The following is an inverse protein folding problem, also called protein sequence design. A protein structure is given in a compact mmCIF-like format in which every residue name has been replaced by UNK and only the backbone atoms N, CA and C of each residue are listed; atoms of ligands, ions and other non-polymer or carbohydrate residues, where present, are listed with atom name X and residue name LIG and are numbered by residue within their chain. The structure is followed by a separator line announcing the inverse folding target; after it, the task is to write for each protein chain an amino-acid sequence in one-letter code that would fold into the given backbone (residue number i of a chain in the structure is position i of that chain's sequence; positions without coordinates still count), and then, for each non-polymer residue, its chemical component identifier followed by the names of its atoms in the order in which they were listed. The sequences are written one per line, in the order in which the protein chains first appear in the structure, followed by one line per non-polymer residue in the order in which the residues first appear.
data_IF_015297558300
#
_entry.id   IF_015297558300
#
_cell.length_a   1.000
_cell.length_b   1.000
_cell.length_c   1.000
_cell.angle_alpha   90.00
_cell.angle_beta   90.00
_cell.angle_gamma   90.00
#
_symmetry.space_group_name_H-M   'P 1'
#
loop_
_entity.id
_entity.type
_entity.pdbx_description
1 polymer ?
#
# COMPACT_ATOMS: atom_id res chain seq x y z
N UNK A 1 5.54 -26.61 -13.99
CA UNK A 1 5.47 -25.32 -13.12
C UNK A 1 4.00 -25.55 -12.49
N UNK A 2 4.27 -25.22 -11.29
CA UNK A 2 3.10 -25.45 -10.28
C UNK A 2 1.89 -25.12 -10.51
N UNK A 3 1.46 -24.15 -11.05
CA UNK A 3 0.06 -23.41 -11.71
C UNK A 3 -0.22 -24.24 -12.42
N UNK A 4 0.16 -25.41 -13.26
CA UNK A 4 -0.95 -26.35 -14.50
C UNK A 4 -1.17 -27.53 -13.18
N UNK A 5 -0.84 -27.65 -12.02
CA UNK A 5 -0.77 -29.05 -11.47
C UNK A 5 -2.24 -28.73 -10.12
N UNK A 6 -2.51 -27.51 -9.96
CA UNK A 6 -3.11 -26.95 -9.42
C UNK A 6 -4.80 -26.81 -9.22
N UNK A 7 -5.31 -27.15 -8.70
CA UNK A 7 -6.94 -27.70 -8.87
C UNK A 7 -7.42 -26.36 -9.04
N UNK A 8 -7.25 -25.13 -7.54
CA UNK A 8 -7.26 -23.71 -7.54
C UNK A 8 -6.32 -22.92 -7.19
N UNK A 9 -5.90 -21.92 -8.13
CA UNK A 9 -4.81 -20.62 -8.15
C UNK A 9 -6.25 -19.73 -7.55
N UNK A 10 -5.39 -18.86 -6.12
CA UNK A 10 -5.53 -17.69 -5.89
C UNK A 10 -4.46 -16.15 -5.87
N UNK A 11 -5.47 -15.45 -6.62
CA UNK A 11 -4.92 -14.33 -7.11
C UNK A 11 -5.19 -12.86 -6.26
N UNK A 12 -4.84 -12.42 -6.23
CA UNK A 12 -4.57 -10.79 -5.19
C UNK A 12 -4.94 -9.53 -5.90
N UNK A 13 -4.74 -10.13 -6.98
CA UNK A 13 -4.98 -8.74 -8.36
C UNK A 13 -5.52 -9.05 -9.54
N UNK A 14 -6.84 -8.29 -10.22
CA UNK A 14 -7.27 -8.31 -11.20
C UNK A 14 -6.57 -8.90 -12.84
N UNK A 15 -5.38 -7.84 -12.68
CA UNK A 15 -3.94 -7.64 -13.37
C UNK A 15 -3.59 -9.73 -13.64
N UNK A 16 -3.24 -10.57 -12.17
CA UNK A 16 -2.67 -11.44 -11.76
C UNK A 16 -3.50 -12.68 -12.38
N UNK A 17 -5.01 -11.95 -12.18
CA UNK A 17 -6.14 -13.05 -12.99
C UNK A 17 -6.41 -13.59 -14.08
N UNK A 18 -6.32 -12.08 -14.98
CA UNK A 18 -5.75 -12.05 -16.24
C UNK A 18 -4.98 -12.59 -16.99
N UNK A 19 -3.38 -12.35 -16.26
CA UNK A 19 -2.70 -12.98 -16.99
C UNK A 19 -2.71 -14.60 -16.88
N UNK A 20 -2.70 -15.22 -16.00
CA UNK A 20 -3.56 -16.68 -15.74
C UNK A 20 -4.28 -16.74 -16.23
N UNK A 21 -5.41 -16.53 -16.77
CA UNK A 21 -6.76 -16.70 -17.30
C UNK A 21 -6.17 -16.83 -19.10
N UNK A 22 -4.78 -16.14 -18.95
CA UNK A 22 -4.36 -16.38 -20.86
C UNK A 22 -3.51 -17.24 -21.00
N UNK A 23 -3.26 -18.05 -19.86
CA UNK A 23 -2.31 -18.91 -20.09
C UNK A 23 -3.40 -20.40 -20.56
N UNK A 24 -3.21 -21.14 -21.42
CA UNK A 24 -3.81 -21.99 -22.23
C UNK A 24 -3.56 -23.42 -21.22
N UNK A 25 -2.12 -23.33 -20.65
CA UNK A 25 -1.60 -24.63 -19.53
C UNK A 25 -2.25 -24.68 -18.71
N UNK A 26 -2.91 -23.49 -17.76
CA UNK A 26 -3.66 -23.67 -17.00
C UNK A 26 -5.09 -24.21 -16.58
N UNK A 27 -5.15 -25.36 -16.09
CA UNK A 27 -6.67 -26.06 -16.53
C UNK A 27 -7.57 -25.88 -14.74
N UNK A 28 -6.68 -25.63 -13.90
CA UNK A 28 -7.52 -24.91 -12.77
C UNK A 28 -8.28 -23.60 -12.11
N UNK A 29 -8.89 -23.37 -11.62
CA UNK A 29 -10.06 -22.58 -11.22
C UNK A 29 -9.50 -21.63 -10.57
N UNK A 30 -8.91 -20.16 -11.83
CA UNK A 30 -8.88 -19.06 -10.83
C UNK A 30 -9.31 -18.34 -10.03
N UNK A 31 -9.15 -18.21 -9.19
CA UNK A 31 -10.26 -17.33 -8.07
C UNK A 31 -8.99 -15.64 -7.94
N UNK A 32 -10.08 -14.60 -7.93
CA UNK A 32 -9.39 -13.08 -7.53
C UNK A 32 -10.16 -13.09 -6.24
N UNK A 33 -9.19 -12.80 -5.04
CA UNK A 33 -9.96 -12.21 -3.81
C UNK A 33 -8.87 -11.37 -3.36
N UNK A 34 -8.95 -10.38 -3.03
CA UNK A 34 -7.78 -9.02 -2.29
C UNK A 34 -7.32 -9.72 -1.13
N UNK A 35 -6.18 -9.39 -0.85
CA UNK A 35 -5.08 -9.79 0.27
C UNK A 35 -5.97 -9.64 1.41
N UNK A 36 -6.11 -10.53 2.48
CA UNK A 36 -6.46 -10.17 3.63
C UNK A 36 -6.38 -9.38 4.91
N UNK A 37 -7.22 -8.50 5.54
CA UNK A 37 -6.50 -7.25 6.07
C UNK A 37 -6.15 -8.29 7.49
N UNK A 38 -4.96 -7.81 8.24
CA UNK A 38 -5.12 -8.25 9.74
C UNK A 38 -5.91 -8.05 10.65
N UNK A 39 -6.86 -9.02 11.25
CA UNK A 39 -7.90 -8.66 12.17
C UNK A 39 -7.56 -8.33 13.26
N UNK A 40 -6.47 -8.63 13.69
CA UNK A 40 -5.91 -7.75 14.96
C UNK A 40 -5.81 -6.63 15.03
N UNK A 41 -5.21 -6.05 13.56
CA UNK A 41 -5.21 -4.53 13.86
C UNK A 41 -6.03 -3.33 13.44
N UNK A 42 -7.19 -3.99 13.21
CA UNK A 42 -9.18 -3.44 13.44
C UNK A 42 -9.47 -3.37 14.80
N UNK A 43 -9.04 -3.65 15.48
CA UNK A 43 -9.73 -3.75 17.03
C UNK A 43 -8.97 -3.00 18.29
N UNK A 44 -7.71 -1.98 16.79
CA UNK A 44 -7.17 -1.19 17.76
C UNK A 44 -7.43 -0.17 17.31
N UNK A 45 -8.17 -0.21 16.30
CA UNK A 45 -8.50 1.69 15.91
C UNK A 45 -10.06 1.57 16.43
N UNK A 46 -9.93 1.90 17.79
CA UNK A 46 -11.26 2.70 18.31
C UNK A 46 -12.24 3.72 18.40
N UNK A 47 -11.47 4.95 17.18
CA UNK A 47 -12.11 6.12 17.38
C UNK A 47 -12.79 5.79 15.77
N UNK A 48 -13.57 6.09 15.79
CA UNK A 48 -14.64 6.12 14.61
C UNK A 48 -14.88 7.96 14.53
N UNK A 49 -14.04 8.66 15.65
CA UNK A 49 -13.97 10.28 15.59
C UNK A 49 -12.08 10.67 15.49
N UNK A 50 -11.43 9.62 14.72
CA UNK A 50 -9.92 10.05 14.17
C UNK A 50 -10.23 10.93 12.96
N UNK A 51 -11.29 11.55 12.53
CA UNK A 51 -11.43 11.45 10.90
C UNK A 51 -10.71 13.26 10.87
N UNK A 52 -9.72 13.16 10.20
CA UNK A 52 -9.01 13.91 9.26
C UNK A 52 -9.26 15.68 9.38
N UNK A 53 -8.58 15.86 11.08
CA UNK A 53 -8.02 17.57 10.31
C UNK A 53 -6.63 17.53 10.10
N UNK A 54 -7.08 17.72 8.56
CA UNK A 54 -6.18 17.93 7.47
C UNK A 54 -4.50 19.13 8.52
N UNK A 55 -4.97 20.05 8.96
CA UNK A 55 -4.37 21.13 8.99
C UNK A 55 -3.20 20.97 9.88
N UNK A 56 -3.75 19.61 10.74
CA UNK A 56 -2.53 19.27 11.99
C UNK A 56 -1.70 18.10 11.91
N UNK A 57 -1.64 17.66 11.04
CA UNK A 57 -0.68 16.58 10.54
C UNK A 57 0.67 16.70 10.47
N UNK A 58 1.32 15.95 11.09
CA UNK A 58 3.24 16.23 11.38
C UNK A 58 3.80 15.90 10.43
N UNK A 59 3.04 14.95 9.43
CA UNK A 59 3.62 14.25 7.64
C UNK A 59 2.70 14.90 6.65
N UNK A 60 2.78 15.39 5.67
CA UNK A 60 2.66 14.95 4.68
C UNK A 60 2.28 13.50 3.86
N UNK A 61 3.04 12.79 3.96
CA UNK A 61 3.16 11.42 3.73
C UNK A 61 4.06 10.63 4.71
N UNK A 62 3.94 9.21 4.58
CA UNK A 62 5.12 8.49 5.55
C UNK A 62 4.77 7.05 3.83
N UNK A 63 6.73 6.61 4.42
CA UNK A 63 6.33 5.51 3.85
C UNK A 63 7.16 4.94 4.51
N UNK A 64 6.57 3.28 4.45
CA UNK A 64 7.16 2.60 5.48
C UNK A 64 7.06 1.17 5.23
N UNK A 65 7.48 0.16 6.20
CA UNK A 65 8.10 -1.09 6.17
C UNK A 65 9.38 -1.38 5.46
N UNK A 66 9.52 -2.34 5.26
CA UNK A 66 10.91 -2.64 4.98
C UNK A 66 11.50 -2.21 3.56
N UNK A 67 12.95 -1.50 4.13
CA UNK A 67 13.48 -0.65 3.07
C UNK A 67 14.19 -1.66 1.69
N UNK A 68 13.75 -1.52 0.88
CA UNK A 68 13.93 -2.73 -0.55
C UNK A 68 14.38 -1.88 -1.91
N UNK A 69 15.41 -2.15 -2.89
CA UNK A 69 15.36 -1.31 -4.14
C UNK A 69 13.65 -1.64 -5.06
N UNK A 70 13.00 -3.04 -4.84
CA UNK A 70 12.09 -2.98 -5.34
C UNK A 70 10.79 -2.33 -5.13
N UNK A 71 10.77 -1.47 -4.27
CA UNK A 71 9.46 -0.61 -3.22
C UNK A 71 9.79 0.47 -4.11
N UNK A 72 10.95 1.29 -4.60
CA UNK A 72 11.24 2.17 -5.82
C UNK A 72 11.42 3.56 -4.94
N UNK A 73 11.96 3.39 -3.61
CA UNK A 73 12.10 4.66 -2.48
C UNK A 73 13.42 5.59 -3.05
N UNK A 74 14.42 4.56 -4.22
CA UNK A 74 15.30 5.71 -4.69
C UNK A 74 14.89 6.42 -5.31
N UNK A 75 14.52 5.68 -6.31
CA UNK A 75 13.88 6.16 -7.70
C UNK A 75 12.77 7.57 -7.58
N UNK A 76 11.80 7.25 -6.65
CA UNK A 76 10.98 8.83 -6.06
C UNK A 76 12.20 9.56 -5.19
N UNK A 77 13.11 9.03 -4.79
CA UNK A 77 13.93 10.40 -3.84
C UNK A 77 14.61 11.12 -5.17
N UNK A 78 15.23 10.26 -5.92
CA UNK A 78 16.01 11.45 -7.42
C UNK A 78 15.16 11.70 -7.66
N UNK A 79 13.91 11.46 -8.26
CA UNK A 79 12.27 12.46 -8.92
C UNK A 79 12.38 13.40 -8.06
N UNK A 80 11.92 13.39 -6.82
CA UNK A 80 11.52 14.40 -5.83
C UNK A 80 13.25 15.41 -5.91
N UNK A 81 14.10 14.94 -5.59
CA UNK A 81 15.23 16.20 -5.83
C UNK A 81 15.53 16.70 -6.71
N UNK A 82 14.61 16.18 -8.12
CA UNK A 82 15.40 16.57 -9.51
C UNK A 82 14.28 17.59 -10.14
N UNK A 83 13.19 18.15 -9.43
CA UNK A 83 12.22 18.22 -9.66
C UNK A 83 11.35 19.29 -8.59
N UNK A 84 10.77 20.15 -8.79
CA UNK A 84 9.95 21.45 -7.82
C UNK A 84 8.27 21.15 -7.88
N UNK A 85 8.14 19.78 -8.96
CA UNK A 85 6.82 19.38 -9.14
C UNK A 85 5.94 18.45 -8.19
N UNK A 86 6.91 17.70 -7.41
CA UNK A 86 6.10 17.51 -6.14
C UNK A 86 5.98 18.56 -4.61
N UNK A 87 5.29 18.94 -3.99
CA UNK A 87 4.99 19.50 -2.91
C UNK A 87 4.55 18.84 -1.68
N UNK A 88 5.89 19.04 -0.97
CA UNK A 88 5.47 18.03 0.34
C UNK A 88 6.34 18.59 1.35
N UNK A 89 5.79 19.19 2.18
CA UNK A 89 6.34 20.03 3.24
C UNK A 89 7.13 19.15 4.41
N UNK A 90 6.56 17.90 4.57
CA UNK A 90 7.37 16.79 5.46
C UNK A 90 7.00 15.59 5.14
N UNK A 91 8.15 14.73 4.74
CA UNK A 91 7.95 13.34 4.89
C UNK A 91 8.69 12.28 5.74
N UNK A 92 8.20 11.30 6.10
CA UNK A 92 9.09 10.31 6.84
C UNK A 92 8.72 8.94 6.13
N UNK A 93 10.39 8.30 6.18
CA UNK A 93 10.56 6.86 5.21
C UNK A 93 11.36 5.93 6.80
N UNK A 94 10.54 4.87 7.52
CA UNK A 94 10.75 4.42 8.21
C UNK A 94 10.68 2.76 8.17
N UNK A 95 11.99 2.17 8.22
CA UNK A 95 11.65 0.69 8.04
C UNK A 95 13.34 0.31 7.98
N UNK A 96 13.27 -1.29 8.33
CA UNK A 96 14.48 -1.84 8.43
C UNK A 96 15.11 -2.20 7.02
N UNK A 97 16.15 -1.07 6.63
CA UNK A 97 17.04 -1.79 5.14
C UNK A 97 18.26 -2.06 6.14
N UNK A 98 18.63 -3.75 5.22
CA UNK A 98 19.55 -4.41 5.23
C UNK A 98 20.84 -4.25 4.67
N UNK A 99 20.70 -3.74 4.11
CA UNK A 99 21.70 -3.41 2.67
C UNK A 99 21.94 -1.56 2.93
N UNK A 100 23.33 -2.12 3.67
CA UNK A 100 23.98 -0.98 3.83
C UNK A 100 24.19 0.21 2.80
N UNK A 101 25.11 -0.59 1.79
CA UNK A 101 25.63 0.31 0.66
C UNK A 101 24.26 1.10 0.17
N UNK A 102 22.96 0.44 -0.29
CA UNK A 102 21.72 0.96 -0.63
C UNK A 102 20.57 2.19 0.17
N UNK A 103 21.16 1.59 1.83
CA UNK A 103 21.38 2.41 2.59
C UNK A 103 21.45 4.06 2.12
N UNK A 104 22.91 3.72 2.25
CA UNK A 104 23.87 5.46 2.15
C UNK A 104 23.50 5.74 0.93
N UNK A 105 23.46 5.09 -0.18
CA UNK A 105 22.52 5.69 -1.63
C UNK A 105 21.23 6.20 -1.21
N UNK A 106 20.12 6.22 -0.50
CA UNK A 106 19.28 7.06 -0.33
C UNK A 106 19.35 8.23 0.53
N UNK A 107 20.55 8.02 0.99
CA UNK A 107 20.95 9.17 1.92
C UNK A 107 21.58 10.18 1.28
N UNK A 108 21.76 9.80 -0.02
CA UNK A 108 22.64 10.87 -1.12
C UNK A 108 21.28 11.45 -1.50
N UNK A 109 20.46 11.34 -1.91
CA UNK A 109 19.25 11.69 -2.61
C UNK A 109 17.96 12.28 -1.37
N UNK A 110 18.41 12.12 -0.69
CA UNK A 110 17.31 12.75 0.51
C UNK A 110 17.57 13.76 0.90
N UNK A 111 16.31 14.47 0.58
CA UNK A 111 16.50 16.22 1.14
C UNK A 111 16.18 16.77 2.49
N UNK A 112 16.23 17.40 3.20
CA UNK A 112 15.99 18.30 4.55
C UNK A 112 15.27 18.21 5.08
N UNK A 113 13.96 17.97 4.51
CA UNK A 113 12.54 17.54 4.65
C UNK A 113 11.98 16.52 4.66
N UNK A 114 13.37 15.25 4.24
CA UNK A 114 13.03 14.02 4.21
C UNK A 114 13.25 13.32 5.39
N UNK A 115 13.03 12.96 6.66
CA UNK A 115 13.22 11.78 7.80
C UNK A 115 13.54 10.51 6.73
N UNK A 116 14.32 9.92 7.35
CA UNK A 116 14.69 8.54 6.90
C UNK A 116 15.24 7.86 8.61
N UNK A 117 14.93 6.39 8.54
CA UNK A 117 14.91 5.98 9.96
C UNK A 117 14.93 4.51 9.69
N UNK A 118 16.36 4.11 9.55
CA UNK A 118 16.78 2.61 9.39
C UNK A 118 16.31 2.25 10.37
N UNK A 119 14.95 1.73 10.84
CA UNK A 119 14.57 1.06 11.96
C UNK A 119 13.58 0.24 11.70
N UNK A 120 13.16 -1.19 12.37
CA UNK A 120 11.89 -1.36 12.51
C UNK A 120 11.20 -0.45 13.72
N UNK A 121 9.47 -0.88 12.84
CA UNK A 121 8.03 -0.08 13.42
C UNK A 121 7.01 -1.01 13.85
N UNK A 122 6.95 -1.26 15.24
CA UNK A 122 5.67 -1.83 15.43
C UNK A 122 4.31 -1.37 14.99
N UNK A 123 3.52 -2.02 15.00
CA UNK A 123 2.11 -1.85 14.78
C UNK A 123 1.73 -0.47 15.58
N UNK A 124 1.89 -0.51 17.00
CA UNK A 124 0.98 0.68 17.60
C UNK A 124 2.28 1.77 17.60
N UNK A 125 2.78 1.66 17.35
CA UNK A 125 3.67 3.00 16.86
C UNK A 125 3.54 3.30 15.36
N UNK A 126 3.19 2.34 14.75
CA UNK A 126 2.67 2.46 13.11
C UNK A 126 1.57 3.42 13.04
N UNK A 127 0.50 2.77 13.63
CA UNK A 127 -0.98 3.49 13.96
C UNK A 127 -0.68 5.07 14.53
N UNK A 128 0.06 5.59 15.46
CA UNK A 128 0.39 6.99 15.94
C UNK A 128 0.68 7.75 14.34
N UNK A 129 1.83 6.93 13.23
CA UNK A 129 2.66 7.36 12.59
C UNK A 129 1.52 7.60 11.41
N UNK A 130 0.72 6.88 11.43
CA UNK A 130 -0.31 6.75 10.05
C UNK A 130 -1.13 8.09 10.62
N UNK A 131 -1.72 8.44 11.70
CA UNK A 131 -2.52 9.10 12.44
C UNK A 131 -2.26 10.70 12.07
N UNK A 132 -0.66 10.68 12.96
CA UNK A 132 -0.08 12.09 11.91
C UNK A 132 0.37 12.62 10.79
N UNK A 133 -0.29 11.50 10.07
CA UNK A 133 -0.09 11.96 8.22
C UNK A 133 -1.02 11.91 7.73
N UNK A 134 -1.18 12.46 6.42
CA UNK A 134 -1.98 12.71 5.67
C UNK A 134 -2.23 11.56 4.84
N UNK A 135 -0.98 10.78 4.35
CA UNK A 135 -1.28 9.36 3.96
C UNK A 135 0.21 8.45 4.01
N UNK A 136 -0.42 7.28 3.31
CA UNK A 136 1.06 6.44 3.34
C UNK A 136 1.27 6.67 1.40
N UNK A 137 2.47 6.64 1.20
CA UNK A 137 3.08 6.97 -0.16
C UNK A 137 3.96 5.04 -0.41
N UNK A 138 3.56 4.40 -1.04
CA UNK A 138 3.96 3.40 -2.26
C UNK A 138 4.74 3.64 -3.04
N UNK A 139 5.95 4.05 -3.08
CA UNK A 139 6.51 4.83 -4.57
C UNK A 139 7.28 3.38 -5.18
N UNK A 140 6.08 2.54 -5.92
CA UNK A 140 6.63 0.82 -5.47
C UNK A 140 7.16 1.00 -7.03
N UNK A 141 7.57 -0.23 -7.91
CA UNK A 141 8.12 -0.05 -8.73
C UNK A 141 7.01 -0.64 -9.73
N UNK A 142 6.51 -0.49 -11.26
CA UNK A 142 5.80 -0.52 -11.68
C UNK A 142 6.07 -2.08 -12.28
N UNK A 143 4.93 -2.74 -12.28
CA UNK A 143 5.27 -4.20 -13.02
C UNK A 143 5.37 -5.78 -12.04
N UNK A 144 5.15 -6.06 -10.62
CA UNK A 144 5.19 -6.97 -9.78
C UNK A 144 4.52 -6.74 -8.61
N UNK A 145 3.52 -5.87 -8.48
CA UNK A 145 2.71 -6.09 -7.41
C UNK A 145 1.38 -6.36 -7.64
N UNK A 146 1.76 -7.48 -7.68
CA UNK A 146 0.13 -8.68 -7.14
C UNK A 146 -0.41 -8.44 -5.95
N UNK A 147 0.01 -8.25 -4.83
CA UNK A 147 -0.13 -7.81 -3.17
C UNK A 147 0.76 -7.09 -2.75
N UNK A 148 0.51 -6.71 -1.55
CA UNK A 148 1.20 -6.02 -0.14
C UNK A 148 0.86 -6.18 0.98
N UNK A 149 0.79 -6.84 1.56
CA UNK A 149 0.82 -6.70 3.05
C UNK A 149 0.62 -5.12 3.69
N UNK A 150 1.63 -4.13 3.22
CA UNK A 150 1.96 -3.20 3.91
C UNK A 150 0.52 -2.63 3.65
N UNK A 151 0.19 -2.26 2.38
CA UNK A 151 -0.95 -1.64 2.03
C UNK A 151 -2.22 -2.27 2.65
N UNK A 152 -2.65 -3.72 3.08
CA UNK A 152 -3.53 -4.17 3.31
C UNK A 152 -3.45 -3.68 5.25
N UNK A 153 -2.13 -3.51 5.66
CA UNK A 153 -1.80 -2.94 6.95
C UNK A 153 -2.16 -2.04 7.04
N UNK A 154 -2.01 -0.89 6.45
CA UNK A 154 -2.33 0.43 6.44
C UNK A 154 -3.81 0.82 5.87
N UNK A 155 -4.39 0.32 5.02
CA UNK A 155 -5.45 0.29 4.93
C UNK A 155 -6.16 -0.47 6.18
N UNK A 156 -5.86 -1.30 6.93
CA UNK A 156 -6.53 -2.05 8.33
C UNK A 156 -6.58 -1.05 9.40
N UNK A 157 -5.41 -0.18 9.58
CA UNK A 157 -5.09 0.87 10.04
C UNK A 157 -5.27 2.18 10.71
N UNK A 158 -6.74 2.61 9.38
CA UNK A 158 -7.10 3.49 8.86
C UNK A 158 -6.65 4.67 8.14
N UNK A 159 -5.48 4.47 7.50
CA UNK A 159 -4.47 5.25 6.81
C UNK A 159 -4.92 5.39 5.22
N UNK A 160 -4.83 6.32 4.95
CA UNK A 160 -4.76 6.55 2.97
C UNK A 160 -3.78 6.00 2.50
N UNK A 161 -3.72 5.43 1.73
CA UNK A 161 -2.97 4.73 0.68
C UNK A 161 -2.94 5.37 -0.67
N UNK A 162 -1.43 5.85 -1.31
CA UNK A 162 -1.06 6.07 -2.30
C UNK A 162 -0.11 5.87 -3.27
N UNK A 163 -0.38 4.89 -4.04
CA UNK A 163 0.98 3.68 -4.76
C UNK A 163 0.28 3.91 -6.57
N UNK A 164 1.29 3.25 -7.36
CA UNK A 164 1.18 3.20 -8.59
C UNK A 164 -0.26 2.39 -9.12
N UNK A 165 -0.84 3.03 -10.59
CA UNK A 165 -1.49 2.55 -10.80
C UNK A 165 -1.66 1.10 -11.84
N UNK A 166 -1.31 -0.15 -10.57
CA UNK A 166 -0.82 -1.40 -11.24
C UNK A 166 -1.17 -2.10 -10.14
N UNK A 167 -1.74 -3.33 -10.61
CA UNK A 167 -1.82 -4.67 -9.34
C UNK A 167 -2.82 -4.41 -8.58
N UNK A 168 -2.54 -4.45 -7.30
CA UNK A 168 -3.35 -5.39 -6.21
C UNK A 168 -3.81 -2.78 -6.12
N UNK A 169 -3.27 -1.75 -5.91
CA UNK A 169 -3.05 -0.60 -5.84
C UNK A 169 -4.24 -0.03 -6.95
N UNK A 170 -4.35 -0.49 -8.05
CA UNK A 170 -5.28 -0.31 -9.31
C UNK A 170 -6.66 -0.54 -8.62
N UNK A 171 -6.77 -2.49 -8.55
CA UNK A 171 -8.19 -2.62 -7.99
C UNK A 171 -8.68 -2.36 -6.83
N UNK A 172 -7.49 -1.51 -5.62
CA UNK A 172 -8.44 -1.10 -4.26
C UNK A 172 -8.93 0.37 -4.55
N UNK A 173 -8.36 1.20 -6.15
CA UNK A 173 -8.60 2.49 -6.11
C UNK A 173 -10.05 1.89 -6.73
N UNK A 174 -10.12 1.47 -7.32
CA UNK A 174 -11.84 1.34 -8.04
C UNK A 174 -12.80 0.69 -6.82
N UNK A 175 -12.51 0.12 -5.66
CA UNK A 175 -12.91 0.06 -4.53
C UNK A 175 -13.20 1.32 -3.68
N UNK A 176 -12.37 2.23 -4.48
CA UNK A 176 -12.47 3.64 -3.99
C UNK A 176 -11.74 3.61 -2.15
N UNK A 177 -10.99 2.71 -1.97
CA UNK A 177 -9.50 3.08 -0.63
C UNK A 177 -8.79 3.03 -0.84
N UNK A 178 -8.07 3.54 -1.85
CA UNK A 178 -6.77 4.16 -2.14
C UNK A 178 -6.43 4.85 -3.54
N UNK A 179 -5.54 5.80 -3.76
CA UNK A 179 -5.60 6.41 -4.66
C UNK A 179 -4.22 5.98 -5.33
N UNK A 180 -3.94 6.10 -6.84
CA UNK A 180 -3.03 5.64 -7.67
C UNK A 180 -2.27 7.05 -8.36
N UNK A 181 -1.32 6.88 -9.08
CA UNK A 181 -0.53 7.53 -9.93
C UNK A 181 -0.05 6.53 -11.20
N UNK A 182 0.10 7.07 -12.29
CA UNK A 182 1.08 6.75 -12.97
C UNK A 182 2.32 7.15 -13.28
N UNK A 183 2.50 8.56 -12.92
CA UNK A 183 3.89 9.17 -12.78
C UNK A 183 3.68 10.14 -11.11
N UNK A 184 5.21 10.17 -10.75
CA UNK A 184 5.23 10.63 -9.22
C UNK A 184 5.24 12.47 -9.22
N UNK A 185 4.98 12.99 -10.31
CA UNK A 185 4.36 13.95 -10.19
C UNK A 185 2.98 14.62 -10.10
N UNK A 186 2.26 13.34 -10.15
CA UNK A 186 0.73 13.57 -9.81
C UNK A 186 0.33 13.41 -8.48
N UNK A 187 1.41 13.23 -7.42
CA UNK A 187 1.60 12.61 -5.80
C UNK A 187 0.96 14.15 -5.24
N UNK A 188 1.52 15.43 -5.52
CA UNK A 188 1.23 16.50 -4.86
C UNK A 188 -0.19 16.54 -5.39
N UNK A 189 -1.02 16.25 -6.33
CA UNK A 189 -2.30 16.87 -6.35
C UNK A 189 -3.38 16.01 -5.82
N UNK A 190 -2.27 14.36 -5.45
CA UNK A 190 -3.43 13.44 -5.14
C UNK A 190 -3.13 13.45 -3.59
N UNK A 191 -2.36 14.08 -2.54
CA UNK A 191 -2.28 14.32 -1.15
C UNK A 191 -3.02 15.20 -1.08
N UNK A 192 -3.00 16.18 -1.69
CA UNK A 192 -4.01 17.86 -1.99
C UNK A 192 -5.45 17.12 -2.06
N UNK A 193 -5.89 16.29 -2.86
CA UNK A 193 -7.43 15.44 -3.45
C UNK A 193 -7.72 14.60 -2.31
N UNK A 194 -7.11 14.19 -1.08
CA UNK A 194 -7.00 12.86 -0.16
C UNK A 194 -8.58 12.22 0.37
N UNK A 195 -9.22 13.44 0.59
CA UNK A 195 -10.83 13.61 1.18
C UNK A 195 -11.91 12.69 0.16
N UNK A 196 -11.55 12.86 -1.03
CA UNK A 196 -11.87 11.73 -1.80
C UNK A 196 -12.56 10.23 -1.84
N UNK A 197 -11.59 9.76 -0.92
CA UNK A 197 -11.76 8.44 -0.16
C UNK A 197 -12.99 8.52 0.74
N UNK A 198 -13.74 8.19 0.51
CA UNK A 198 -15.51 7.88 1.38
C UNK A 198 -14.64 7.11 2.50
N UNK A 199 -14.78 7.71 3.89
CA UNK A 199 -14.64 6.92 4.85
C UNK A 199 -15.90 5.28 4.96
N UNK A 200 -16.96 5.53 4.94
CA UNK A 200 -17.90 4.33 4.89
C UNK A 200 -17.11 2.98 3.33
N UNK A 201 -16.35 3.27 2.23
CA UNK A 201 -15.97 2.63 1.53
C UNK A 201 -14.54 2.20 2.21
N UNK A 202 -14.02 2.48 2.98
CA UNK A 202 -12.88 2.13 3.65
C UNK A 202 -13.03 1.34 4.60
N UNK A 203 -14.66 1.84 5.60
CA UNK A 203 -14.80 1.10 6.98
C UNK A 203 -15.72 -0.55 6.42
N UNK A 204 -16.34 -0.41 4.86
CA UNK A 204 -17.14 -1.63 4.60
C UNK A 204 -16.20 -2.49 3.74
N UNK A 205 -15.16 -2.15 3.50
CA UNK A 205 -13.67 -2.74 2.59
C UNK A 205 -12.78 -3.36 3.56
N UNK A 206 -12.51 -3.03 4.41
CA UNK A 206 -12.17 -3.00 6.36
C UNK A 206 -13.20 -4.54 6.69
N UNK A 207 -14.20 -4.53 6.97
CA UNK A 207 -15.32 -5.19 7.06
C UNK A 207 -15.27 -6.61 6.44
N UNK A 208 -15.35 -6.47 4.82
CA UNK A 208 -15.30 -7.21 4.17
C UNK A 208 -14.56 -8.33 3.72
N UNK A 209 -12.93 -7.60 4.37
CA UNK A 209 -11.88 -8.16 3.17
C UNK A 209 -11.30 -9.04 5.02
N UNK A 210 -11.79 -9.35 5.64
CA UNK A 210 -10.92 -10.01 6.90
C UNK A 210 -10.67 -11.39 6.60
N UNK A 211 -9.22 -11.86 7.44
CA UNK A 211 -9.09 -13.13 6.91
C UNK A 211 -9.90 -14.34 7.07
N UNK A 212 -11.34 -14.28 7.78
CA UNK A 212 -11.97 -15.34 8.26
C UNK A 212 -13.10 -14.93 6.98
N UNK A 213 -13.40 -14.01 6.44
CA UNK A 213 -13.95 -13.75 5.45
C UNK A 213 -13.80 -14.82 3.88
N UNK A 214 -12.42 -14.78 3.74
CA UNK A 214 -11.01 -14.62 2.66
C UNK A 214 -11.25 -16.53 2.98
N UNK A 215 -11.31 -16.74 4.59
CA UNK A 215 -11.32 -18.44 4.57
C UNK A 215 -12.42 -18.93 4.07
N UNK A 216 -14.08 -18.56 4.66
CA UNK A 216 -15.07 -18.84 4.15
C UNK A 216 -15.32 -18.51 2.22
N UNK A 217 -15.02 -17.59 1.96
CA UNK A 217 -14.90 -17.55 0.44
C UNK A 217 -14.45 -18.67 -0.29
N UNK A 218 -13.00 -19.02 0.46
CA UNK A 218 -12.38 -20.16 -0.27
C UNK A 218 -13.12 -21.43 -0.02
N UNK A 219 -13.17 -21.81 1.71
CA UNK A 219 -13.80 -22.89 1.43
C UNK A 219 -15.28 -23.35 1.18
N UNK A 220 -15.66 -22.75 0.27
CA UNK A 220 -17.54 -22.84 -0.07
C UNK A 220 -16.73 -23.32 -1.87
N UNK A 221 -15.52 -22.91 -2.27
CA UNK A 221 -15.19 -23.33 -3.73
C UNK A 221 -14.17 -24.82 -3.69
N UNK A 222 -13.74 -25.07 -2.76
CA UNK A 222 -12.99 -26.46 -2.15
C UNK A 222 -14.11 -26.88 -1.43
N UNK A 223 -14.96 -28.05 -2.89
CA UNK A 223 -15.70 -29.28 -2.42
C UNK A 223 -15.65 -30.56 -3.20
#
# INVERSE_FOLDING_TARGET
LLYNQSDIIITHSRQAEVFLRDNKAIKGEIIFSHHPINDSLINNNKSESRRINKESKKYDAIIWGTIEPYKGILEFLMFYSSTKRINIDKMLIIGRCKNESYFQELLKYCPNNIEIHNRKVDFSELSVLIEDSKCVLFPYKSGSISSSGALMDTIALGGVAIGPDVGAFKDLEKEGVCKTFSDYSEISSLIENIEDIKPDNLSNFIKNNTWKNFGDHISMRIK
#
